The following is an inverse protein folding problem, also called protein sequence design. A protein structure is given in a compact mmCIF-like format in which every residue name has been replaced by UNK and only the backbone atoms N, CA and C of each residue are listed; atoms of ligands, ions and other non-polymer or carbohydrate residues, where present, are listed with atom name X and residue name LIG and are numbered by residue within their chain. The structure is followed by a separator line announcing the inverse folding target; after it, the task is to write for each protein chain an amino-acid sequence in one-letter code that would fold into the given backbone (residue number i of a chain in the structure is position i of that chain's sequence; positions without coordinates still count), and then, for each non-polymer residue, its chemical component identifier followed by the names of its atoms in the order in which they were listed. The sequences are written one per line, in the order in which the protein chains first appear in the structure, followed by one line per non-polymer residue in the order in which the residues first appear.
data_IF_334052752849
#
_entry.id   IF_334052752849
#
_cell.length_a   1.000
_cell.length_b   1.000
_cell.length_c   1.000
_cell.angle_alpha   90.00
_cell.angle_beta   90.00
_cell.angle_gamma   90.00
#
_symmetry.space_group_name_H-M   'P 1'
#
loop_
_entity.id
_entity.type
_entity.pdbx_description
1 polymer ?
#
# COMPACT_ATOMS: atom_id res chain seq x y z
N UNK A 1 -54.84 30.79 -32.63
CA UNK A 1 -53.38 29.94 -32.58
C UNK A 1 -52.53 31.21 -32.03
N UNK A 2 -52.34 31.20 -30.50
CA UNK A 2 -51.59 31.74 -29.59
C UNK A 2 -50.52 31.07 -29.31
N UNK A 3 -49.37 31.35 -30.20
CA UNK A 3 -47.84 31.17 -29.69
C UNK A 3 -47.60 31.44 -28.16
N UNK A 4 -47.92 30.70 -27.24
CA UNK A 4 -46.63 30.61 -26.28
C UNK A 4 -45.44 30.39 -26.23
N UNK A 5 -44.66 32.21 -25.64
CA UNK A 5 -43.54 31.87 -25.64
C UNK A 5 -42.79 31.38 -24.61
N UNK A 6 -42.29 30.61 -24.44
CA UNK A 6 -41.78 29.70 -23.35
C UNK A 6 -40.55 30.65 -22.87
N UNK A 7 -40.39 30.73 -21.80
CA UNK A 7 -39.81 31.58 -20.98
C UNK A 7 -38.48 30.38 -20.94
N UNK A 8 -37.39 31.05 -20.33
CA UNK A 8 -36.33 30.12 -20.76
C UNK A 8 -35.85 30.07 -18.84
N UNK A 9 -36.15 29.24 -18.41
CA UNK A 9 -35.57 28.58 -16.72
C UNK A 9 -34.69 29.14 -16.79
N UNK A 10 -34.26 30.02 -15.60
CA UNK A 10 -32.96 30.96 -15.29
C UNK A 10 -32.38 29.59 -14.32
N UNK A 11 -30.62 30.32 -14.62
CA UNK A 11 -29.57 29.02 -14.71
C UNK A 11 -29.62 28.76 -12.89
N UNK A 12 -29.67 27.17 -13.30
CA UNK A 12 -30.06 26.16 -12.10
C UNK A 12 -28.94 26.78 -11.21
N UNK A 13 -29.38 27.24 -9.72
CA UNK A 13 -28.16 27.38 -8.62
C UNK A 13 -27.87 26.26 -8.41
N UNK A 14 -26.45 26.06 -8.38
CA UNK A 14 -25.51 24.58 -7.70
C UNK A 14 -26.38 24.34 -6.69
N UNK A 15 -27.20 23.45 -6.43
CA UNK A 15 -27.25 22.71 -5.38
C UNK A 15 -26.40 22.60 -4.54
N UNK A 16 -26.68 23.02 -3.19
CA UNK A 16 -25.53 22.67 -2.26
C UNK A 16 -25.19 21.09 -2.03
N UNK A 17 -24.14 21.22 -1.83
CA UNK A 17 -23.85 19.48 -1.26
C UNK A 17 -24.74 18.84 -0.46
N UNK A 18 -25.09 17.87 -1.06
CA UNK A 18 -25.63 16.86 -0.01
C UNK A 18 -24.78 16.86 1.08
N UNK A 19 -25.55 15.83 2.37
CA UNK A 19 -25.05 15.19 3.05
C UNK A 19 -23.23 14.52 2.81
N UNK A 20 -24.01 13.49 1.76
CA UNK A 20 -22.76 12.75 1.55
C UNK A 20 -21.70 13.83 0.40
N UNK A 21 -21.90 14.25 -0.12
CA UNK A 21 -20.90 15.31 -0.82
C UNK A 21 -20.48 16.31 0.16
N UNK A 22 -20.67 16.07 1.25
CA UNK A 22 -19.52 17.00 2.23
C UNK A 22 -18.71 16.16 2.70
N UNK A 23 -19.50 15.34 3.18
CA UNK A 23 -18.34 13.95 3.99
C UNK A 23 -17.79 13.35 2.92
N UNK A 24 -17.44 13.45 1.42
CA UNK A 24 -16.54 12.86 0.49
C UNK A 24 -15.67 14.10 0.10
N UNK A 25 -16.17 15.44 0.42
CA UNK A 25 -15.09 16.92 0.09
C UNK A 25 -13.94 16.41 1.41
N UNK A 26 -14.66 15.91 2.95
CA UNK A 26 -13.83 16.25 4.17
C UNK A 26 -13.24 14.89 3.87
N UNK A 27 -13.43 13.87 3.38
CA UNK A 27 -12.27 12.69 3.10
C UNK A 27 -11.26 13.05 2.39
N UNK A 28 -11.56 13.89 1.51
CA UNK A 28 -10.65 14.33 0.14
C UNK A 28 -9.62 15.06 0.70
N UNK A 29 -10.18 15.97 1.83
CA UNK A 29 -9.42 17.24 2.17
C UNK A 29 -8.54 16.59 3.25
N UNK A 30 -8.95 15.85 3.95
CA UNK A 30 -8.56 15.56 5.13
C UNK A 30 -7.81 14.35 5.39
N UNK A 31 -8.47 13.42 4.76
CA UNK A 31 -7.83 11.75 4.31
C UNK A 31 -6.14 11.67 4.01
N UNK A 32 -5.53 12.90 3.31
CA UNK A 32 -4.01 12.46 3.15
C UNK A 32 -3.42 12.86 4.75
N UNK A 33 -4.14 13.68 5.30
CA UNK A 33 -3.23 14.09 6.12
C UNK A 33 -3.14 13.51 7.68
N UNK A 34 -4.92 12.88 7.51
CA UNK A 34 -5.38 11.23 8.72
C UNK A 34 -4.14 10.13 8.53
N UNK A 35 -3.79 10.08 7.30
CA UNK A 35 -2.71 8.59 6.82
C UNK A 35 -1.51 9.09 7.57
N UNK A 36 -0.86 10.15 8.00
CA UNK A 36 0.31 10.76 8.54
C UNK A 36 0.44 9.33 9.92
N UNK A 37 -0.78 9.45 10.65
CA UNK A 37 -1.31 9.04 12.12
C UNK A 37 -0.69 7.34 12.12
N UNK A 38 -1.10 6.47 11.21
CA UNK A 38 -0.74 5.44 11.13
C UNK A 38 0.41 5.13 11.11
N UNK A 39 0.60 5.60 9.54
CA UNK A 39 2.47 5.49 9.13
C UNK A 39 3.43 5.88 10.16
N UNK A 40 3.15 6.89 10.82
CA UNK A 40 3.98 7.24 11.96
C UNK A 40 4.07 6.10 13.21
N UNK A 41 2.36 5.65 13.71
CA UNK A 41 2.67 4.93 14.36
C UNK A 41 3.10 3.32 13.88
N UNK A 42 3.46 2.91 12.71
CA UNK A 42 3.61 1.41 12.37
C UNK A 42 5.30 2.55 12.33
N UNK A 43 5.65 3.43 11.88
CA UNK A 43 7.05 3.54 12.03
C UNK A 43 7.69 3.50 13.57
N UNK A 44 6.72 4.40 14.49
CA UNK A 44 7.44 4.02 15.82
C UNK A 44 7.38 2.37 16.40
N UNK A 45 6.20 1.64 16.16
CA UNK A 45 5.88 0.50 16.60
C UNK A 45 7.32 -0.32 16.17
N UNK A 46 7.91 -0.47 14.88
CA UNK A 46 8.51 -0.73 13.97
C UNK A 46 10.28 -1.00 14.64
N UNK A 47 10.31 0.44 15.15
CA UNK A 47 11.51 0.79 16.24
C UNK A 47 11.66 0.43 17.31
N UNK A 48 9.98 0.05 17.87
CA UNK A 48 10.15 0.03 19.29
C UNK A 48 10.57 -1.69 19.44
N UNK A 49 9.54 -2.54 18.37
CA UNK A 49 9.71 -4.21 18.28
C UNK A 49 10.80 -4.22 16.88
N UNK A 50 12.01 -4.16 17.51
CA UNK A 50 12.97 -4.87 15.65
C UNK A 50 12.43 -5.95 15.58
N UNK A 51 12.24 -5.89 14.25
CA UNK A 51 11.19 -7.35 13.29
C UNK A 51 12.52 -8.05 13.27
N UNK A 52 13.84 -7.39 13.26
CA UNK A 52 15.11 -8.47 12.23
C UNK A 52 15.65 -9.32 13.68
N UNK A 53 15.33 -9.07 14.48
CA UNK A 53 16.44 -9.53 16.02
C UNK A 53 16.39 -11.59 16.04
N UNK A 54 15.67 -11.76 14.65
CA UNK A 54 15.23 -13.35 14.81
C UNK A 54 14.27 -14.41 15.84
N UNK A 55 14.17 -13.27 16.72
CA UNK A 55 12.92 -13.02 17.71
C UNK A 55 11.65 -12.81 16.34
N UNK A 56 10.19 -13.39 17.13
CA UNK A 56 9.40 -13.32 17.06
C UNK A 56 8.64 -12.33 17.83
N UNK A 57 7.93 -10.75 16.85
CA UNK A 57 7.76 -10.01 17.71
C UNK A 57 6.24 -10.15 18.37
N UNK A 58 5.80 -9.53 19.15
CA UNK A 58 4.39 -9.64 20.17
C UNK A 58 3.47 -9.97 18.62
N UNK A 59 3.19 -9.48 17.75
CA UNK A 59 2.76 -10.14 16.68
C UNK A 59 2.28 -11.91 16.45
N UNK A 60 3.82 -12.25 17.23
CA UNK A 60 4.27 -13.63 16.58
C UNK A 60 4.45 -13.68 15.21
N UNK A 61 4.28 -15.10 14.69
CA UNK A 61 4.43 -15.51 12.83
C UNK A 61 3.40 -14.88 12.52
N UNK A 62 3.35 -14.50 11.14
CA UNK A 62 2.84 -14.52 9.98
C UNK A 62 1.37 -15.33 9.64
N UNK A 63 0.12 -14.87 10.35
CA UNK A 63 -1.10 -15.58 10.13
C UNK A 63 -1.40 -16.70 9.13
N UNK A 64 -0.40 -16.14 8.06
CA UNK A 64 -0.93 -17.19 6.39
C UNK A 64 -0.17 -18.32 6.94
N UNK A 65 1.46 -17.75 7.50
CA UNK A 65 2.37 -19.00 7.57
C UNK A 65 1.54 -19.84 8.99
N UNK A 66 1.56 -19.49 9.74
CA UNK A 66 0.63 -20.26 11.11
C UNK A 66 -0.70 -21.11 10.48
N UNK A 67 -1.32 -20.28 9.25
CA UNK A 67 -2.58 -21.66 8.78
C UNK A 67 -1.95 -22.14 7.82
N UNK A 68 -1.14 -21.93 6.66
CA UNK A 68 -1.06 -22.99 5.46
C UNK A 68 0.48 -23.22 5.82
N UNK A 69 1.21 -23.04 6.36
CA UNK A 69 2.66 -23.69 6.52
C UNK A 69 3.68 -22.74 5.20
N UNK A 70 3.12 -22.53 4.57
CA UNK A 70 4.07 -21.84 3.49
C UNK A 70 4.11 -20.08 3.57
N UNK A 71 5.08 -19.45 2.77
CA UNK A 71 5.32 -18.06 2.65
C UNK A 71 4.10 -16.90 2.46
N UNK A 72 3.40 -16.37 2.18
CA UNK A 72 2.22 -15.74 2.10
C UNK A 72 2.61 -14.13 1.80
N UNK A 73 1.54 -13.46 1.12
CA UNK A 73 1.50 -12.25 0.18
C UNK A 73 2.08 -10.79 1.31
N UNK A 74 1.60 -11.04 2.52
CA UNK A 74 2.42 -10.65 3.22
C UNK A 74 3.27 -11.03 4.14
N UNK A 75 3.90 -11.57 4.16
CA UNK A 75 5.40 -12.30 4.37
C UNK A 75 6.71 -11.63 4.77
N UNK A 76 7.45 -11.28 5.67
CA UNK A 76 8.05 -10.54 5.87
C UNK A 76 7.94 -8.59 5.37
N UNK A 77 6.98 -8.64 4.89
CA UNK A 77 6.56 -6.93 4.78
C UNK A 77 7.05 -6.28 5.84
N UNK A 78 7.11 -6.64 7.54
CA UNK A 78 7.15 -5.71 8.50
C UNK A 78 8.73 -5.50 8.45
N UNK A 79 9.76 -6.37 8.14
CA UNK A 79 11.14 -6.51 7.71
C UNK A 79 10.91 -5.92 7.07
N UNK A 80 10.42 -5.50 5.64
CA UNK A 80 10.91 -4.73 4.30
C UNK A 80 10.60 -3.27 4.72
N UNK A 81 9.82 -3.22 5.43
CA UNK A 81 9.43 -1.54 5.79
C UNK A 81 10.32 -1.24 7.08
N UNK A 82 11.08 -2.21 8.25
CA UNK A 82 12.17 -1.85 8.55
C UNK A 82 13.71 -1.27 8.09
N UNK A 83 14.24 -2.37 6.98
CA UNK A 83 14.93 -1.87 6.06
C UNK A 83 14.72 -0.31 5.50
N UNK A 84 13.70 -0.19 4.79
CA UNK A 84 13.50 0.61 4.18
C UNK A 84 13.55 1.87 4.84
N UNK A 85 13.09 2.13 5.97
CA UNK A 85 13.19 3.07 6.96
C UNK A 85 14.44 3.54 7.15
N UNK A 86 15.55 2.19 7.20
CA UNK A 86 17.19 2.58 7.53
C UNK A 86 17.61 3.19 6.44
N UNK A 87 17.12 2.82 5.51
CA UNK A 87 18.06 2.91 3.78
C UNK A 87 18.62 1.88 3.63
N UNK A 88 18.42 0.42 3.91
CA UNK A 88 18.94 -1.00 3.49
C UNK A 88 18.16 -1.54 2.81
N UNK A 89 18.42 -1.24 1.16
CA UNK A 89 17.53 -1.39 -0.12
C UNK A 89 17.73 -3.03 -0.25
N UNK A 90 19.11 -3.30 0.60
CA UNK A 90 19.31 -4.62 -0.23
C UNK A 90 18.40 -5.72 0.74
N UNK A 91 18.33 -5.65 1.78
CA UNK A 91 17.89 -6.31 2.92
C UNK A 91 15.88 -6.19 2.83
N UNK A 92 15.59 -5.11 2.64
CA UNK A 92 14.35 -4.58 2.11
C UNK A 92 14.08 -5.58 0.27
N UNK A 93 14.64 -5.53 -0.51
CA UNK A 93 13.93 -6.30 -1.83
C UNK A 93 14.18 -8.14 -1.70
N UNK A 94 15.08 -8.43 -0.40
CA UNK A 94 15.44 -9.81 0.14
C UNK A 94 13.85 -10.00 0.39
N UNK A 95 13.72 -9.15 1.85
CA UNK A 95 12.53 -9.53 2.28
C UNK A 95 11.11 -9.36 1.93
N UNK A 96 11.42 -8.10 0.62
CA UNK A 96 9.91 -8.25 0.31
C UNK A 96 9.87 -7.59 -1.02
N UNK A 97 10.41 -7.73 -1.88
CA UNK A 97 10.62 -7.20 -3.20
C UNK A 97 9.48 -6.45 -4.19
N UNK A 98 7.86 -7.07 -3.86
CA UNK A 98 6.75 -6.43 -4.67
C UNK A 98 6.69 -5.52 -3.62
N UNK A 99 7.31 -5.46 -2.33
CA UNK A 99 6.63 -4.33 -1.55
C UNK A 99 7.93 -2.93 -1.69
N UNK A 100 8.75 -3.20 -2.37
CA UNK A 100 9.88 -2.23 -2.04
C UNK A 100 9.43 -1.37 -3.60
N UNK A 101 9.20 -2.17 -4.79
CA UNK A 101 9.05 -1.56 -5.69
C UNK A 101 7.48 -0.56 -5.51
N UNK A 102 6.68 -1.02 -4.82
CA UNK A 102 5.19 -0.81 -4.83
C UNK A 102 5.69 0.95 -3.73
N UNK A 103 6.07 1.07 -2.97
CA UNK A 103 6.68 1.91 -2.30
C UNK A 103 6.53 3.75 -2.73
N UNK A 104 7.49 3.66 -3.99
CA UNK A 104 7.51 4.63 -4.76
C UNK A 104 6.14 5.16 -5.25
N UNK A 105 5.62 4.23 -5.92
CA UNK A 105 4.06 4.74 -6.47
C UNK A 105 2.96 5.28 -5.63
N UNK A 106 2.80 3.88 -4.21
CA UNK A 106 2.57 4.59 -3.20
C UNK A 106 2.54 5.92 -2.93
N UNK A 107 3.94 6.48 -1.91
CA UNK A 107 4.62 7.65 -2.16
C UNK A 107 4.18 8.65 -3.00
N UNK A 108 4.26 8.66 -3.86
CA UNK A 108 3.87 9.70 -5.15
C UNK A 108 2.60 9.93 -5.44
N UNK A 109 1.95 8.31 -5.12
CA UNK A 109 0.38 8.91 -4.68
C UNK A 109 0.03 9.55 -3.86
N UNK A 110 -0.04 9.56 -2.90
CA UNK A 110 -0.07 10.09 -1.63
C UNK A 110 0.37 11.36 -1.45
N UNK A 111 1.57 11.68 -2.65
CA UNK A 111 1.86 13.21 -2.57
C UNK A 111 0.93 13.99 -3.20
N UNK A 112 0.48 13.23 -4.55
CA UNK A 112 -0.29 14.14 -5.55
C UNK A 112 -1.42 14.44 -4.75
N UNK A 113 -1.90 13.54 -3.81
CA UNK A 113 -3.27 13.35 -3.17
C UNK A 113 -3.01 14.88 -2.12
N UNK A 114 -2.11 14.83 -1.17
CA UNK A 114 -1.75 15.62 -0.52
C UNK A 114 -1.56 17.19 -1.12
N UNK A 115 -0.72 16.89 -2.04
CA UNK A 115 -0.63 18.30 -2.60
C UNK A 115 -1.52 18.99 -3.53
N UNK A 116 -2.36 18.25 -3.94
CA UNK A 116 -4.00 18.68 -4.28
C UNK A 116 -4.75 19.15 -3.70
N UNK A 117 -4.64 18.56 -1.87
CA UNK A 117 -5.43 19.53 -1.06
C UNK A 117 -5.00 20.66 -0.62
N UNK A 118 -4.04 21.30 -1.04
CA UNK A 118 -3.20 22.66 -0.99
C UNK A 118 -3.45 23.68 -1.95
N UNK A 119 -4.18 22.83 -3.00
CA UNK A 119 -3.69 23.60 -4.35
C UNK A 119 -2.97 23.37 -5.28
N UNK A 120 -1.82 22.83 -5.08
CA UNK A 120 -0.53 21.89 -6.06
C UNK A 120 -1.02 21.03 -6.62
N UNK A 121 -0.83 20.95 -8.07
CA UNK A 121 -1.27 19.96 -9.14
C UNK A 121 0.05 19.37 -9.62
N UNK A 122 -0.39 18.22 -9.53
CA UNK A 122 1.36 17.35 -9.73
C UNK A 122 0.87 16.55 -10.93
N UNK A 123 1.25 16.27 -11.83
CA UNK A 123 1.36 15.50 -13.10
C UNK A 123 1.19 13.96 -12.35
N UNK A 124 -0.16 13.75 -13.04
CA UNK A 124 -0.38 11.95 -12.39
C UNK A 124 -0.72 11.37 -13.46
N UNK A 125 0.36 10.67 -14.20
CA UNK A 125 -0.34 9.39 -15.48
C UNK A 125 -0.62 8.00 -14.47
N UNK A 126 -2.33 7.66 -14.56
CA UNK A 126 -2.64 6.96 -14.29
C UNK A 126 -2.00 5.48 -14.62
N UNK A 127 -1.83 4.44 -14.23
CA UNK A 127 -1.23 3.48 -15.00
C UNK A 127 -1.99 2.79 -15.92
N UNK A 128 -1.85 2.53 -16.56
CA UNK A 128 -2.41 1.31 -17.93
C UNK A 128 -3.02 0.30 -17.11
N UNK A 129 -4.65 -0.45 -16.84
CA UNK A 129 -4.60 -1.43 -16.67
C UNK A 129 -3.85 -3.04 -17.05
N UNK A 130 -3.29 -3.00 -18.44
CA UNK A 130 -2.59 -3.66 -18.23
C UNK A 130 -1.19 -4.27 -16.91
N UNK A 131 -0.19 -2.60 -17.31
CA UNK A 131 0.43 -2.43 -15.79
C UNK A 131 -0.10 -3.11 -14.67
N UNK A 132 -1.36 -2.45 -14.40
CA UNK A 132 -1.67 -2.97 -12.75
C UNK A 132 -2.10 -4.49 -12.90
N UNK A 133 -2.85 -4.98 -13.92
CA UNK A 133 -2.61 -6.52 -13.98
C UNK A 133 -1.36 -7.19 -13.66
N UNK A 134 -0.41 -6.75 -14.51
CA UNK A 134 0.92 -7.18 -14.58
C UNK A 134 1.76 -7.60 -13.27
N UNK A 135 1.74 -6.04 -12.68
CA UNK A 135 1.94 -6.08 -11.39
C UNK A 135 1.28 -6.67 -10.51
N UNK A 136 -0.26 -7.04 -10.14
CA UNK A 136 -1.02 -8.30 -9.65
C UNK A 136 -0.43 -9.81 -10.09
N UNK A 137 -0.25 -9.83 -11.22
CA UNK A 137 0.23 -11.26 -11.27
C UNK A 137 2.20 -11.47 -11.08
N UNK A 138 2.45 -10.84 -11.37
CA UNK A 138 4.00 -10.31 -10.67
C UNK A 138 3.83 -10.95 -9.14
N UNK A 139 3.13 -10.14 -8.29
CA UNK A 139 3.00 -9.96 -6.78
C UNK A 139 2.57 -11.30 -6.34
N UNK A 140 1.49 -12.19 -6.99
CA UNK A 140 0.99 -12.98 -6.89
C UNK A 140 2.18 -14.32 -7.24
N UNK A 141 2.66 -14.27 -8.63
CA UNK A 141 3.54 -15.03 -8.39
C UNK A 141 5.03 -15.10 -7.62
N UNK A 142 5.29 -13.96 -7.68
CA UNK A 142 6.35 -14.01 -6.39
C UNK A 142 6.16 -13.97 -5.23
N UNK A 143 4.85 -13.89 -4.55
CA UNK A 143 4.55 -14.66 -3.45
C UNK A 143 4.40 -15.71 -3.15
N UNK A 144 3.77 -16.45 -4.18
CA UNK A 144 3.53 -18.18 -4.23
C UNK A 144 4.47 -19.03 -4.98
N UNK A 145 5.37 -18.36 -5.82
CA UNK A 145 6.20 -19.38 -6.40
C UNK A 145 7.22 -19.04 -6.06
N UNK A 146 7.94 -17.18 -6.19
CA UNK A 146 9.55 -17.08 -6.27
C UNK A 146 10.05 -17.49 -4.56
N UNK A 147 8.96 -17.20 -3.64
CA UNK A 147 9.19 -17.20 -2.58
C UNK A 147 9.63 -18.47 -1.85
N UNK A 148 8.65 -19.71 -2.49
CA UNK A 148 8.75 -20.75 -2.15
C UNK A 148 9.14 -21.92 -2.45
N UNK A 149 10.18 -21.25 -3.52
CA UNK A 149 11.66 -21.92 -4.33
C UNK A 149 13.03 -21.74 -3.62
N UNK A 150 13.11 -23.07 -2.92
CA UNK A 150 14.45 -23.13 -2.17
C UNK A 150 15.61 -23.51 -3.17
N UNK A 151 15.22 -23.87 -4.65
CA UNK A 151 16.46 -23.77 -5.47
C UNK A 151 17.10 -22.76 -5.80
N UNK A 152 18.44 -22.51 -5.56
CA UNK A 152 19.73 -21.60 -6.06
C UNK A 152 19.17 -21.23 -7.63
N UNK A 153 19.73 -19.82 -7.77
CA UNK A 153 19.60 -19.16 -7.40
C UNK A 153 18.25 -18.17 -6.46
N UNK A 154 17.32 -18.79 -6.26
CA UNK A 154 16.15 -18.10 -5.79
C UNK A 154 15.89 -18.24 -4.29
N UNK A 155 17.12 -19.40 -3.15
CA UNK A 155 17.45 -19.99 -1.51
C UNK A 155 17.22 -18.35 -1.52
N UNK A 156 17.71 -16.63 -1.76
CA UNK A 156 17.90 -15.52 -1.22
C UNK A 156 16.77 -15.13 -1.17
N UNK A 157 15.32 -15.17 -1.18
CA UNK A 157 14.16 -14.59 -1.05
C UNK A 157 13.60 -15.81 -0.28
N UNK A 158 13.67 -16.84 -0.12
CA UNK A 158 13.56 -17.60 0.75
C UNK A 158 13.67 -17.12 2.17
N UNK A 159 12.52 -16.83 3.39
CA UNK A 159 13.07 -16.76 4.56
C UNK A 159 12.44 -18.11 5.05
N UNK A 160 13.55 -18.52 5.72
CA UNK A 160 13.69 -19.95 6.10
C UNK A 160 12.59 -19.84 7.43
N UNK A 161 11.80 -20.90 7.05
CA UNK A 161 10.60 -21.31 7.44
C UNK A 161 11.30 -21.41 8.81
N UNK A 162 11.04 -20.69 10.02
CA UNK A 162 11.28 -21.18 11.73
C UNK A 162 10.47 -22.26 12.06
N UNK A 163 9.58 -23.07 11.40
CA UNK A 163 8.66 -24.30 11.43
C UNK A 163 10.20 -25.36 11.32
N UNK A 164 11.39 -25.03 11.24
CA UNK A 164 12.46 -26.45 10.88
C UNK A 164 13.36 -26.26 12.60
N UNK A 165 13.23 -24.83 13.26
CA UNK A 165 13.65 -24.33 14.76
C UNK A 165 12.43 -24.73 15.65
N UNK A 166 11.56 -25.53 15.61
CA UNK A 166 10.62 -26.24 16.75
C UNK A 166 10.78 -27.62 16.79
N UNK A 167 12.16 -27.79 16.84
CA UNK A 167 12.57 -29.58 17.35
C UNK A 167 13.91 -29.28 17.59
#
# INVERSE_FOLDING_TARGET
MSDVVATPSGPSAFAAPGPLGRIWRRVRVLGPWLMVVPVAGAVGWVQAFDPTNGKEGPLGPCAWHLLFGVNGPGCGGTRAFYYLIHGDLVDAVRMHLPFVLAVPFLLYGWLVWALSTVGVRLPMRRPGKRWLIAYVVFFVLFTTVLRNLSSQPFAWFDIPNTAHRLW
#
